data_IF_731788095024
#
_entry.id   IF_731788095024
#
_cell.length_a   1.000
_cell.length_b   1.000
_cell.length_c   1.000
_cell.angle_alpha   90.00
_cell.angle_beta   90.00
_cell.angle_gamma   90.00
#
_symmetry.space_group_name_H-M   'P 1'
#
loop_
_entity.id
_entity.type
_entity.pdbx_description
1 polymer ?
#
# COMPACT_ATOMS: atom_id res chain seq x y z
N UNK A 1 -7.91 6.06 -6.85
CA UNK A 1 -6.82 5.46 -7.22
C UNK A 1 -7.32 4.12 -6.40
N UNK A 2 -6.85 3.02 -6.93
CA UNK A 2 -7.53 1.74 -6.56
C UNK A 2 -6.76 1.04 -5.03
N UNK A 3 -7.55 0.47 -4.30
CA UNK A 3 -6.69 0.27 -2.85
C UNK A 3 -6.24 -1.11 -2.92
N UNK A 4 -5.18 -0.84 -3.83
CA UNK A 4 -4.53 -2.47 -4.00
C UNK A 4 -3.98 -3.30 -2.84
N UNK A 5 -3.97 -2.59 -1.47
CA UNK A 5 -3.84 -3.02 -0.42
C UNK A 5 -4.79 -4.11 0.20
N UNK A 6 -6.12 -3.25 0.11
CA UNK A 6 -7.17 -3.93 0.50
C UNK A 6 -7.80 -5.21 -0.26
N UNK A 7 -7.28 -5.12 -1.67
CA UNK A 7 -7.68 -6.17 -2.47
C UNK A 7 -6.57 -7.37 -2.16
N UNK A 8 -5.58 -6.67 -2.15
CA UNK A 8 -4.73 -8.38 -1.30
C UNK A 8 -5.02 -8.55 0.30
N UNK A 9 -5.26 -7.65 1.07
CA UNK A 9 -6.04 -8.16 2.37
C UNK A 9 -7.64 -8.95 2.61
N UNK A 10 -8.25 -8.76 1.24
CA UNK A 10 -9.57 -9.55 1.57
C UNK A 10 -9.23 -11.10 0.56
N UNK A 11 -8.57 -10.62 -0.69
CA UNK A 11 -8.09 -12.05 -1.46
C UNK A 11 -7.64 -13.01 -0.07
N UNK A 12 -6.59 -12.78 0.71
CA UNK A 12 -6.17 -13.60 1.38
C UNK A 12 -6.45 -13.48 2.66
N UNK A 13 -7.92 -13.32 3.20
CA UNK A 13 -8.94 -13.84 4.14
C UNK A 13 -10.08 -14.77 3.06
N UNK A 14 -9.58 -15.21 1.97
CA UNK A 14 -10.21 -16.46 1.51
C UNK A 14 -11.51 -15.60 0.24
N UNK A 15 -11.37 -14.07 0.47
CA UNK A 15 -12.84 -13.71 -0.38
C UNK A 15 -12.52 -14.13 -1.69
N UNK A 16 -13.22 -14.67 -2.56
CA UNK A 16 -13.54 -14.97 -4.10
C UNK A 16 -12.90 -13.79 -5.17
N UNK A 17 -12.45 -13.80 -5.77
CA UNK A 17 -12.32 -12.35 -6.80
C UNK A 17 -13.37 -11.55 -7.56
N UNK A 18 -14.76 -11.99 -7.01
CA UNK A 18 -15.63 -11.28 -7.63
C UNK A 18 -16.34 -10.47 -6.66
N UNK A 19 -16.56 -11.11 -4.99
CA UNK A 19 -16.73 -10.38 -3.80
C UNK A 19 -15.50 -9.28 -3.68
N UNK A 20 -14.09 -9.64 -3.67
CA UNK A 20 -13.24 -8.52 -3.57
C UNK A 20 -13.63 -7.36 -4.11
N UNK A 21 -13.89 -7.80 -5.68
CA UNK A 21 -13.90 -6.63 -6.95
C UNK A 21 -15.09 -5.64 -5.73
N UNK A 22 -16.33 -6.48 -5.52
CA UNK A 22 -17.50 -5.56 -5.10
C UNK A 22 -16.80 -4.56 -3.60
N UNK A 23 -16.51 -5.31 -3.11
CA UNK A 23 -15.99 -5.10 -1.40
C UNK A 23 -15.44 -3.50 -2.08
N UNK A 24 -13.94 -4.13 -3.17
CA UNK A 24 -13.09 -2.75 -3.38
C UNK A 24 -13.86 -1.76 -4.42
N UNK A 25 -14.86 -2.17 -5.11
CA UNK A 25 -15.26 -1.29 -5.79
C UNK A 25 -14.72 -1.08 -7.11
N UNK A 26 -13.90 -1.98 -7.04
CA UNK A 26 -13.03 -1.88 -8.27
C UNK A 26 -13.76 -3.31 -9.69
N UNK A 27 -12.76 -2.94 -10.80
CA UNK A 27 -13.24 -4.37 -11.82
C UNK A 27 -12.76 -5.74 -11.48
N UNK A 28 -13.19 -6.62 -11.70
CA UNK A 28 -12.79 -8.09 -11.30
C UNK A 28 -10.78 -8.57 -11.93
N UNK A 29 -11.22 -7.67 -13.13
CA UNK A 29 -9.78 -8.10 -14.22
C UNK A 29 -8.56 -7.32 -13.21
N UNK A 30 -8.83 -6.14 -12.55
CA UNK A 30 -7.89 -5.01 -11.66
C UNK A 30 -7.43 -6.16 -10.55
N UNK A 31 -8.92 -7.06 -10.00
CA UNK A 31 -8.20 -7.75 -8.95
C UNK A 31 -7.62 -8.74 -9.13
N UNK A 32 -7.71 -9.57 -10.45
CA UNK A 32 -6.87 -10.51 -10.96
C UNK A 32 -5.43 -10.07 -11.16
N UNK A 33 -5.38 -9.05 -11.95
CA UNK A 33 -3.91 -8.80 -11.88
C UNK A 33 -3.27 -8.42 -11.26
N UNK A 34 -3.81 -7.77 -9.88
CA UNK A 34 -3.08 -7.32 -8.78
C UNK A 34 -2.45 -8.72 -7.83
N UNK A 35 -3.24 -9.74 -8.20
CA UNK A 35 -3.18 -10.69 -7.71
C UNK A 35 -2.23 -11.27 -8.27
N UNK A 36 -2.25 -11.49 -9.77
CA UNK A 36 -1.14 -12.35 -10.37
C UNK A 36 0.48 -11.33 -10.19
N UNK A 37 0.34 -10.30 -10.70
CA UNK A 37 1.23 -9.50 -9.96
C UNK A 37 2.08 -9.42 -8.33
N UNK A 38 1.19 -9.48 -7.42
CA UNK A 38 1.69 -9.95 -6.37
C UNK A 38 2.34 -11.39 -5.84
N UNK A 39 1.73 -12.74 -6.68
CA UNK A 39 2.49 -13.42 -7.07
C UNK A 39 3.81 -13.73 -7.55
N UNK A 40 3.88 -12.85 -8.90
CA UNK A 40 5.41 -13.00 -9.21
C UNK A 40 6.17 -11.68 -8.52
N UNK A 41 6.23 -10.82 -7.86
CA UNK A 41 6.56 -10.66 -7.00
C UNK A 41 6.94 -11.18 -5.29
N UNK A 42 6.23 -12.25 -5.13
CA UNK A 42 6.72 -12.99 -4.31
C UNK A 42 5.53 -12.19 -2.83
N UNK A 43 5.18 -11.52 -3.07
CA UNK A 43 4.26 -10.67 -2.06
C UNK A 43 3.54 -11.39 -0.35
N UNK A 44 3.83 -12.10 0.30
CA UNK A 44 3.06 -12.37 1.29
C UNK A 44 2.00 -11.97 2.04
N UNK A 45 0.81 -12.12 2.85
CA UNK A 45 -0.04 -11.27 3.36
C UNK A 45 0.98 -10.45 4.81
N UNK A 46 1.65 -11.07 5.35
CA UNK A 46 3.01 -10.64 6.34
C UNK A 46 3.45 -9.59 5.95
N UNK A 47 3.92 -9.70 4.69
CA UNK A 47 4.95 -8.59 3.80
C UNK A 47 3.73 -7.54 3.51
N UNK A 48 2.87 -7.66 3.12
CA UNK A 48 2.00 -6.66 2.93
C UNK A 48 1.17 -5.61 3.92
N UNK A 49 1.46 -6.32 5.46
CA UNK A 49 0.67 -5.80 6.32
C UNK A 49 2.21 -4.99 6.77
N UNK A 50 3.11 -4.99 7.07
CA UNK A 50 4.26 -4.40 7.40
C UNK A 50 4.85 -3.17 6.23
N UNK A 51 4.52 -3.51 4.76
CA UNK A 51 4.83 -2.44 4.38
C UNK A 51 4.00 -0.79 3.46
N UNK A 52 4.43 0.53 3.57
CA UNK A 52 4.03 1.25 3.28
C UNK A 52 3.11 1.25 1.19
N UNK A 53 1.55 1.78 1.46
CA UNK A 53 1.06 1.78 0.36
C UNK A 53 1.90 2.23 -1.35
N UNK A 54 2.89 3.03 -0.97
CA UNK A 54 3.72 3.78 -1.79
C UNK A 54 4.90 2.65 -2.64
N UNK A 55 5.27 1.83 -1.31
CA UNK A 55 6.50 0.59 -1.45
C UNK A 55 5.40 -0.45 -2.25
N UNK A 56 4.16 -0.26 -1.88
CA UNK A 56 3.32 -1.76 -2.16
C UNK A 56 3.25 -1.01 -3.93
N UNK A 57 2.72 -0.01 -4.43
CA UNK A 57 2.87 0.34 -5.26
C UNK A 57 3.91 0.20 -6.45
N UNK A 58 4.86 0.41 -5.84
CA UNK A 58 6.48 0.58 -6.49
C UNK A 58 7.03 -0.91 -6.81
N UNK A 59 6.74 -2.10 -6.08
CA UNK A 59 6.88 -3.25 -5.96
C UNK A 59 5.78 -3.94 -7.44
N UNK A 60 4.46 -3.39 -7.10
CA UNK A 60 3.36 -4.70 -8.05
C UNK A 60 3.70 -3.33 -9.60
N UNK A 61 3.23 -2.18 -9.61
CA UNK A 61 4.12 -1.16 -10.67
C UNK A 61 5.28 -0.54 -10.58
N UNK A 62 6.52 -1.11 -10.74
CA UNK A 62 7.21 -0.56 -11.04
C UNK A 62 7.53 0.64 -12.10
N UNK A 63 7.26 0.19 -13.63
CA UNK A 63 7.13 1.00 -14.23
C UNK A 63 6.19 2.37 -14.56
N UNK A 64 5.15 2.25 -13.67
CA UNK A 64 4.23 4.00 -13.16
C UNK A 64 4.79 4.22 -12.29
N UNK A 65 6.68 4.35 -11.47
CA UNK A 65 6.97 4.68 -10.72
C UNK A 65 8.63 5.42 -10.82
N UNK A 66 9.29 4.36 -11.96
CA UNK A 66 10.57 4.39 -12.11
C UNK A 66 10.57 4.35 -13.64
N UNK A 67 11.61 5.43 -14.14
CA UNK A 67 12.23 4.72 -15.80
C UNK A 67 13.38 4.03 -15.56
N UNK A 68 13.26 3.21 -16.22
CA UNK A 68 14.82 1.94 -16.36
C UNK A 68 16.00 2.61 -16.61
N UNK A 69 16.18 3.77 -17.53
CA UNK A 69 16.89 4.30 -17.91
C UNK A 69 17.84 4.55 -16.55
N UNK A 70 17.42 4.92 -15.49
CA UNK A 70 18.07 5.51 -14.28
C UNK A 70 17.98 4.85 -13.24
N UNK A 71 18.98 4.77 -12.36
CA UNK A 71 18.92 3.60 -11.18
C UNK A 71 18.49 4.83 -9.78
N UNK A 72 17.38 3.84 -9.28
CA UNK A 72 16.52 4.26 -8.22
C UNK A 72 17.48 4.57 -7.19
N UNK A 73 17.65 6.42 -6.39
CA UNK A 73 17.89 6.06 -4.87
C UNK A 73 17.00 5.29 -4.17
N UNK A 74 18.38 4.38 -3.36
CA UNK A 74 17.71 3.99 -2.07
C UNK A 74 17.28 4.74 -1.23
N UNK A 75 16.33 5.40 -0.79
CA UNK A 75 15.96 6.78 -0.21
C UNK A 75 16.00 6.17 1.70
N UNK A 76 15.91 4.81 1.94
CA UNK A 76 15.76 4.27 2.99
C UNK A 76 17.23 4.37 3.81
N UNK A 77 17.74 3.63 3.32
CA UNK A 77 19.17 4.08 3.44
C UNK A 77 19.92 5.44 3.34
N UNK A 78 19.20 6.26 2.82
CA UNK A 78 19.86 7.66 2.27
C UNK A 78 19.33 8.56 3.73
N UNK A 79 18.06 8.34 4.39
CA UNK A 79 17.35 8.76 5.49
C UNK A 79 18.45 8.28 5.73
N UNK A 80 18.32 7.10 6.45
CA UNK A 80 19.45 6.81 7.36
C UNK A 80 20.96 7.12 7.83
N UNK A 81 21.57 6.57 6.57
CA UNK A 81 23.06 7.89 6.62
C UNK A 81 22.62 9.16 6.60
N UNK A 82 21.39 10.29 6.92
CA UNK A 82 21.48 11.47 6.93
C UNK A 82 21.03 11.38 8.31
N UNK A 83 20.32 10.81 8.84
CA UNK A 83 20.31 10.94 10.88
C UNK A 83 21.39 10.62 11.60
N UNK A 84 21.93 9.72 10.77
CA UNK A 84 22.69 9.09 11.89
C UNK A 84 24.33 9.97 11.54
N UNK A 85 24.26 10.72 10.20
CA UNK A 85 25.83 11.87 10.18
C UNK A 85 25.17 12.90 9.79
N UNK A 86 23.92 13.56 10.31
CA UNK A 86 23.62 15.12 10.08
C UNK A 86 23.64 15.42 8.67
N UNK A 87 23.77 14.48 7.62
CA UNK A 87 23.92 15.38 5.98
C UNK A 87 23.00 15.81 5.98
N UNK A 88 23.00 17.51 4.77
CA UNK A 88 22.41 17.64 4.09
C UNK A 88 21.63 17.03 2.80
N UNK A 89 20.67 17.69 2.96
CA UNK A 89 20.44 16.68 1.23
C UNK A 89 21.48 16.77 0.00
N UNK A 90 21.93 17.77 -0.06
CA UNK A 90 22.96 18.29 -1.48
C UNK A 90 23.94 17.22 -1.47
N UNK A 91 24.73 16.74 0.37
CA UNK A 91 25.41 15.92 0.55
C UNK A 91 25.49 14.44 -0.40
N UNK A 92 24.07 14.20 0.59
CA UNK A 92 23.47 12.99 0.74
C UNK A 92 23.07 12.55 -1.25
N UNK A 93 22.60 13.54 -2.31
CA UNK A 93 22.39 13.37 -3.53
C UNK A 93 24.10 13.02 -4.19
N UNK A 94 24.99 13.92 -3.80
CA UNK A 94 26.69 14.11 -4.46
C UNK A 94 27.34 12.88 -3.90
N UNK A 95 26.82 11.73 -2.77
CA UNK A 95 27.23 9.80 -2.14
C UNK A 95 26.36 9.40 -3.45
N UNK A 96 24.95 9.76 -3.56
CA UNK A 96 24.51 8.34 -4.14
C UNK A 96 25.19 8.80 -5.44
N UNK A 97 25.29 10.05 -6.31
CA UNK A 97 25.50 10.00 -7.45
C UNK A 97 27.25 8.99 -7.58
N UNK A 98 28.04 9.38 -6.86
CA UNK A 98 29.48 8.84 -6.66
C UNK A 98 29.16 7.49 -6.76
N UNK A 99 28.30 6.62 -5.67
CA UNK A 99 28.18 5.37 -5.51
C UNK A 99 27.03 4.78 -6.89
N UNK A 100 26.56 5.35 -7.37
CA UNK A 100 26.13 5.03 -8.84
C UNK A 100 26.65 5.25 -10.21
N UNK A 101 27.87 5.70 -10.13
CA UNK A 101 28.42 5.69 -11.46
C UNK A 101 29.67 4.62 -11.27
N UNK A 102 30.15 5.05 -10.14
CA UNK A 102 31.17 3.38 -9.62
C UNK A 102 30.79 2.23 -9.99
N UNK A 103 29.21 2.32 -9.52
CA UNK A 103 28.46 0.69 -9.79
C UNK A 103 27.84 0.90 -11.40
N UNK A 104 28.53 1.58 -12.27
CA UNK A 104 28.15 1.59 -13.76
C UNK A 104 26.66 2.11 -13.89
N UNK A 105 25.95 2.60 -13.31
CA UNK A 105 24.44 2.92 -12.98
C UNK A 105 24.68 4.72 -14.00
N UNK A 106 23.55 5.06 -14.03
CA UNK A 106 22.81 6.47 -14.66
C UNK A 106 22.14 6.99 -13.62
N UNK A 107 23.36 8.00 -12.77
CA UNK A 107 22.27 8.64 -11.46
C UNK A 107 21.47 10.22 -12.12
N UNK A 108 20.51 10.10 -11.17
CA UNK A 108 19.30 11.14 -11.56
C UNK A 108 20.50 12.32 -11.40
N UNK A 109 20.18 13.58 -12.22
CA UNK A 109 20.90 15.09 -11.63
C UNK A 109 19.67 15.56 -10.77
N UNK A 110 20.53 16.90 -9.82
CA UNK A 110 20.21 16.99 -8.24
C UNK A 110 19.19 17.38 -8.71
N UNK A 111 18.04 18.33 -9.45
CA UNK A 111 16.98 18.58 -9.68
C UNK A 111 15.94 17.46 -9.51
N UNK A 112 16.02 16.37 -10.29
CA UNK A 112 15.32 15.19 -10.57
C UNK A 112 15.67 14.22 -9.27
N UNK A 113 16.97 14.40 -8.48
CA UNK A 113 16.75 13.82 -6.95
C UNK A 113 16.34 14.44 -5.88
N UNK A 114 16.22 16.04 -5.97
CA UNK A 114 15.31 16.60 -5.22
C UNK A 114 13.92 16.46 -5.14
N UNK A 115 13.46 16.91 -6.47
CA UNK A 115 12.12 16.21 -6.45
C UNK A 115 11.73 15.20 -6.25
N UNK A 116 12.33 13.73 -6.73
CA UNK A 116 11.99 12.43 -6.04
C UNK A 116 12.21 12.13 -4.84
N UNK A 117 13.04 12.67 -4.13
CA UNK A 117 13.42 12.72 -2.48
C UNK A 117 12.16 13.40 -2.07
N UNK A 118 11.71 15.07 -2.40
CA UNK A 118 10.56 15.23 -1.26
C UNK A 118 9.07 14.68 -1.99
N UNK A 119 9.08 13.82 -2.98
CA UNK A 119 7.92 13.09 -3.37
C UNK A 119 8.44 11.54 -2.87
N UNK A 120 9.64 10.92 -2.41
CA UNK A 120 9.36 9.97 -1.84
C UNK A 120 8.80 10.13 -0.07
N UNK A 121 9.50 11.04 0.55
CA UNK A 121 8.44 11.99 1.92
C UNK A 121 6.94 12.21 1.89
N UNK A 122 6.62 12.87 0.79
CA UNK A 122 5.27 12.68 0.47
C UNK A 122 4.29 11.78 0.15
N UNK A 123 5.32 10.49 -0.30
CA UNK A 123 4.75 9.54 -1.42
C UNK A 123 4.55 8.53 -0.22
N UNK A 124 5.21 8.57 1.26
CA UNK A 124 5.54 7.63 1.83
C UNK A 124 4.84 7.92 2.78
N UNK A 125 3.69 9.40 3.16
CA UNK A 125 2.65 9.64 3.37
C UNK A 125 1.73 9.24 2.50
N UNK A 126 1.47 8.12 1.34
CA UNK A 126 0.42 7.61 0.51
C UNK A 126 -0.12 7.33 0.85
N UNK A 127 -1.18 7.15 1.43
CA UNK A 127 -2.41 5.97 1.58
C UNK A 127 -3.04 5.80 0.09
N UNK A 128 -3.36 4.53 0.35
CA UNK A 128 -4.68 4.23 -0.62
C UNK A 128 -6.00 5.06 0.09
N UNK A 129 -7.11 5.81 -0.79
CA UNK A 129 -8.17 5.83 -0.69
C UNK A 129 -8.89 4.48 -0.36
N UNK A 130 -10.14 4.63 0.79
CA UNK A 130 -10.96 3.60 1.29
C UNK A 130 -11.93 4.00 0.23
N UNK A 131 -13.20 2.70 -0.33
CA UNK A 131 -14.27 2.77 -0.90
C UNK A 131 -14.66 2.90 0.09
N UNK A 132 -16.31 3.49 -0.31
CA UNK A 132 -17.79 3.38 0.95
C UNK A 132 -17.87 2.18 1.38
N UNK A 133 -17.83 0.95 1.06
CA UNK A 133 -18.16 -0.34 1.50
C UNK A 133 -16.73 -0.68 2.01
N UNK A 134 -15.54 -0.17 2.09
CA UNK A 134 -14.54 -0.54 3.40
C UNK A 134 -14.76 0.21 4.66
N UNK A 135 -15.15 1.67 3.55
CA UNK A 135 -15.27 2.06 5.27
C UNK A 135 -16.29 2.02 6.32
N UNK A 136 -17.73 1.08 5.48
CA UNK A 136 -18.65 0.57 6.41
C UNK A 136 -17.64 -0.79 6.94
N UNK A 137 -17.40 -1.59 6.14
CA UNK A 137 -16.60 -3.08 7.16
C UNK A 137 -16.02 -2.48 8.15
N UNK A 138 -15.09 -1.42 8.15
CA UNK A 138 -14.40 -0.80 9.16
C UNK A 138 -14.79 -0.13 10.45
N UNK A 139 -16.17 0.53 9.92
CA UNK A 139 -16.88 1.25 11.10
C UNK A 139 -17.72 -0.27 11.99
N UNK A 140 -18.46 -1.39 11.43
CA UNK A 140 -18.81 -2.75 11.72
C UNK A 140 -17.55 -3.06 12.34
N UNK A 141 -16.56 -3.18 12.17
CA UNK A 141 -15.37 -4.30 12.76
C UNK A 141 -15.05 -3.08 14.08
N UNK A 142 -15.18 -2.23 14.21
CA UNK A 142 -14.93 -1.19 15.24
C UNK A 142 -15.80 -1.41 16.27
N UNK A 143 -17.33 -0.71 15.90
CA UNK A 143 -18.37 -1.25 16.86
C UNK A 143 -18.61 -2.44 17.52
N UNK A 144 -18.31 -3.65 16.86
CA UNK A 144 -18.02 -5.05 17.15
C UNK A 144 -17.45 -5.10 18.26
N UNK A 145 -15.82 -4.56 17.41
CA UNK A 145 -15.33 -4.61 19.34
C UNK A 145 -15.40 -4.18 19.95
N UNK A 146 -16.27 -2.99 20.22
CA UNK A 146 -16.55 -2.08 21.63
C UNK A 146 -17.85 -2.97 22.12
N UNK A 147 -18.50 -3.62 21.15
CA UNK A 147 -19.88 -4.29 22.13
C UNK A 147 -19.02 -5.38 22.77
N UNK A 148 -18.13 -6.87 22.08
CA UNK A 148 -17.62 -7.27 22.89
C UNK A 148 -16.14 -7.29 23.99
N UNK A 149 -15.84 -6.28 23.93
CA UNK A 149 -15.63 -5.29 25.34
C UNK A 149 -16.04 -5.07 26.11
N UNK A 150 -17.76 -4.16 26.18
CA UNK A 150 -18.27 -4.05 26.58
C UNK A 150 -19.60 -5.20 27.46
N UNK A 151 -19.36 -6.16 27.08
CA UNK A 151 -20.22 -7.61 27.01
C UNK A 151 -21.63 -7.21 26.72
N UNK A 152 -22.09 -6.66 25.20
CA UNK A 152 -22.91 -5.92 25.18
C UNK A 152 -23.88 -7.28 24.09
N UNK A 153 -24.15 -8.35 24.81
CA UNK A 153 -24.66 -9.47 23.83
C UNK A 153 -25.66 -9.15 22.68
N UNK A 154 -27.27 -8.67 23.72
CA UNK A 154 -27.94 -8.22 22.24
C UNK A 154 -27.72 -6.94 21.41
N UNK A 155 -26.76 -6.50 21.38
CA UNK A 155 -26.39 -5.39 20.50
C UNK A 155 -25.38 -6.06 19.34
N UNK A 156 -24.70 -6.55 19.99
CA UNK A 156 -23.46 -7.94 19.31
C UNK A 156 -24.39 -8.69 18.36
N UNK A 157 -25.34 -8.99 18.32
CA UNK A 157 -26.24 -10.07 17.59
C UNK A 157 -27.12 -9.03 16.78
N UNK A 158 -27.95 -7.73 16.90
CA UNK A 158 -28.09 -6.67 16.23
C UNK A 158 -27.55 -6.49 15.01
N UNK A 159 -25.87 -6.16 15.31
CA UNK A 159 -25.25 -5.82 14.93
C UNK A 159 -24.62 -6.88 13.54
N UNK A 160 -24.37 -8.05 13.93
CA UNK A 160 -24.83 -9.55 13.20
C UNK A 160 -25.74 -9.64 12.20
N UNK A 161 -26.86 -9.16 12.51
CA UNK A 161 -28.25 -9.18 11.50
C UNK A 161 -27.86 -8.05 10.78
N UNK A 162 -27.33 -6.95 11.20
CA UNK A 162 -27.67 -5.43 10.27
C UNK A 162 -26.07 -5.80 8.92
N UNK A 163 -25.00 -6.50 9.43
CA UNK A 163 -23.91 -7.15 8.76
C UNK A 163 -24.24 -8.32 7.66
N UNK A 164 -25.20 -9.01 7.76
CA UNK A 164 -25.48 -10.07 7.15
C UNK A 164 -26.75 -9.36 6.19
N UNK A 165 -27.20 -8.30 6.22
CA UNK A 165 -28.18 -7.68 5.27
C UNK A 165 -27.50 -6.97 4.50
N UNK A 166 -26.39 -6.33 5.29
CA UNK A 166 -25.48 -5.69 4.57
C UNK A 166 -24.80 -6.46 3.32
N UNK A 167 -23.95 -7.58 3.51
CA UNK A 167 -24.01 -8.50 2.97
C UNK A 167 -24.93 -8.64 2.06
N UNK A 168 -25.98 -9.57 2.27
CA UNK A 168 -27.15 -9.54 0.93
C UNK A 168 -27.46 -8.87 0.11
N UNK A 169 -27.16 -7.25 0.02
CA UNK A 169 -27.39 -6.21 -0.33
C UNK A 169 -26.40 -5.81 -1.10
N UNK A 170 -24.59 -6.69 -1.07
CA UNK A 170 -23.70 -6.30 -1.58
C UNK A 170 -23.39 -7.72 -2.93
N UNK A 171 -24.60 -8.28 -2.17
CA UNK A 171 -24.63 -10.11 -2.93
C UNK A 171 -23.01 -10.91 -2.35
N UNK A 172 -22.40 -10.47 -1.33
CA UNK A 172 -21.38 -10.93 -0.84
C UNK A 172 -21.02 -12.58 -0.57
#
# INVERSE_FOLDING_TARGET
MTNYRAILEYHYKGNTTTQVARICECSRTTVLKTIKRAKECGLTQSSVAGMNDFKLLCKLYHNRVQRAEYTYPDFEAIIKDKKKRKLTKYVAWRRYYKRTIAAGGRPYKKSQFFKLYKTFYSRSSLRFKNTKTIDQIKAYRLVGRYFESSRMTNSLENLKSEILEFCKKLRL
#
